data_IF_909886356991
#
_entry.id   IF_909886356991
#
_cell.length_a   1.000
_cell.length_b   1.000
_cell.length_c   1.000
_cell.angle_alpha   90.00
_cell.angle_beta   90.00
_cell.angle_gamma   90.00
#
_symmetry.space_group_name_H-M   'P 1'
#
loop_
_entity.id
_entity.type
_entity.pdbx_description
1 polymer ?
#
# COMPACT_ATOMS: atom_id res chain seq x y z
N UNK A 1 15.54 -11.16 -24.74
CA UNK A 1 16.12 -11.01 -23.44
C UNK A 1 15.05 -11.14 -22.76
N UNK A 2 14.89 -12.64 -21.82
CA UNK A 2 13.86 -12.75 -20.52
C UNK A 2 14.60 -12.29 -19.39
N UNK A 3 14.56 -11.12 -18.69
CA UNK A 3 15.13 -10.62 -17.77
C UNK A 3 14.65 -10.93 -16.98
N UNK A 4 15.26 -12.15 -15.89
CA UNK A 4 14.93 -13.00 -15.09
C UNK A 4 14.71 -11.91 -13.65
N UNK A 5 13.55 -11.39 -13.29
CA UNK A 5 13.43 -10.82 -12.53
C UNK A 5 13.66 -10.89 -11.08
N UNK A 6 14.67 -10.71 -10.62
CA UNK A 6 15.44 -10.90 -9.18
C UNK A 6 14.35 -10.88 -8.03
N UNK A 7 13.98 -11.66 -6.70
CA UNK A 7 13.57 -11.42 -5.63
C UNK A 7 13.86 -9.93 -5.22
N UNK A 8 15.11 -9.45 -5.25
CA UNK A 8 15.11 -7.98 -4.59
C UNK A 8 14.55 -6.99 -5.34
N UNK A 9 14.83 -7.52 -7.43
CA UNK A 9 14.13 -6.07 -8.17
C UNK A 9 12.72 -6.10 -7.48
N UNK A 10 11.93 -7.44 -7.49
CA UNK A 10 10.18 -7.27 -7.48
C UNK A 10 10.34 -6.37 -5.72
N UNK A 11 10.94 -6.95 -4.67
CA UNK A 11 10.85 -5.79 -3.25
C UNK A 11 11.42 -4.80 -3.95
N UNK A 12 12.09 -4.16 -4.48
CA UNK A 12 12.65 -2.63 -4.32
C UNK A 12 11.47 -1.94 -5.25
N UNK A 13 10.97 -2.89 -6.36
CA UNK A 13 9.74 -2.16 -7.04
C UNK A 13 8.26 -1.96 -6.28
N UNK A 14 7.85 -3.03 -5.61
CA UNK A 14 7.22 -3.09 -4.10
C UNK A 14 7.03 -1.83 -3.11
N UNK A 15 8.16 -1.56 -2.78
CA UNK A 15 8.72 -0.69 -2.22
C UNK A 15 8.52 0.69 -2.50
N UNK A 16 9.11 0.80 -3.50
CA UNK A 16 8.86 2.12 -4.15
C UNK A 16 7.53 2.40 -4.81
N UNK A 17 6.15 1.77 -5.08
CA UNK A 17 5.17 1.99 -5.59
C UNK A 17 4.76 2.16 -4.18
N UNK A 18 4.61 1.42 -3.24
CA UNK A 18 4.12 1.82 -1.58
C UNK A 18 4.17 3.38 -1.12
N UNK A 19 5.80 3.52 -1.00
CA UNK A 19 6.50 4.70 -0.26
C UNK A 19 6.32 5.67 -1.38
N UNK A 20 6.28 5.66 -2.97
CA UNK A 20 5.96 6.37 -3.66
C UNK A 20 4.52 7.02 -3.55
N UNK A 21 3.63 6.51 -3.60
CA UNK A 21 2.36 6.71 -3.82
C UNK A 21 1.97 7.03 -2.59
N UNK A 22 2.29 6.61 -1.67
CA UNK A 22 2.53 7.31 0.09
C UNK A 22 2.57 8.39 0.33
N UNK A 23 3.87 8.91 -0.58
CA UNK A 23 4.21 9.93 -0.09
C UNK A 23 3.52 10.93 -0.86
N UNK A 24 3.12 11.09 -2.37
CA UNK A 24 2.35 11.36 -2.59
C UNK A 24 1.33 12.22 -1.63
N UNK A 25 -0.08 10.80 -1.67
CA UNK A 25 -1.00 11.14 -0.68
C UNK A 25 -0.44 11.84 0.17
N UNK A 26 0.24 11.86 1.12
CA UNK A 26 0.89 12.43 2.41
C UNK A 26 0.90 14.11 1.93
N UNK A 27 2.05 14.04 0.78
CA UNK A 27 1.99 15.49 0.03
C UNK A 27 0.81 16.16 -0.04
N UNK A 28 0.00 15.92 -0.73
CA UNK A 28 -1.47 16.34 -0.70
C UNK A 28 -1.98 16.70 0.65
N UNK A 29 -2.60 15.64 1.52
CA UNK A 29 -2.94 15.69 2.53
C UNK A 29 -1.98 17.20 3.32
N UNK A 30 -0.84 17.14 3.74
CA UNK A 30 -0.34 18.39 4.13
C UNK A 30 -0.49 19.66 3.08
N UNK A 31 -0.32 20.00 1.75
CA UNK A 31 -1.11 20.64 1.27
C UNK A 31 -2.66 21.47 1.90
N UNK A 32 -3.34 20.61 1.58
CA UNK A 32 -4.61 20.95 1.97
C UNK A 32 -4.75 20.92 4.10
N UNK A 33 -4.02 20.77 4.41
CA UNK A 33 -4.10 20.87 6.14
C UNK A 33 -3.52 22.38 5.90
N UNK A 34 -2.53 22.91 5.50
CA UNK A 34 -1.50 24.37 5.52
C UNK A 34 -2.69 25.18 4.78
N UNK A 35 -3.41 24.84 3.23
CA UNK A 35 -4.30 25.55 2.64
C UNK A 35 -5.47 25.49 3.42
N UNK A 36 -6.01 25.10 4.46
CA UNK A 36 -7.16 24.91 4.85
C UNK A 36 -8.60 24.38 4.63
N UNK A 37 -8.28 24.18 3.59
CA UNK A 37 -9.18 23.74 2.43
C UNK A 37 -9.04 22.55 1.36
N UNK A 38 -10.09 21.57 1.11
CA UNK A 38 -11.73 21.90 1.23
C UNK A 38 -12.06 20.99 2.17
N UNK A 39 -11.06 20.31 3.33
CA UNK A 39 -11.65 19.90 4.30
C UNK A 39 -11.80 20.68 5.92
N UNK A 40 -11.17 22.10 5.67
CA UNK A 40 -11.31 22.89 6.94
C UNK A 40 -11.13 22.47 8.57
N UNK A 41 -12.08 22.42 9.00
CA UNK A 41 -11.55 22.11 10.82
C UNK A 41 -12.05 20.35 10.74
N UNK A 42 -11.98 20.13 9.58
CA UNK A 42 -12.96 18.35 9.70
C UNK A 42 -11.50 17.80 9.00
N UNK A 43 -10.04 18.54 9.13
CA UNK A 43 -8.87 17.77 8.40
C UNK A 43 -8.49 16.73 9.11
N UNK A 44 -8.45 16.95 10.72
CA UNK A 44 -8.31 15.50 11.32
C UNK A 44 -9.20 14.51 11.29
N UNK A 45 -10.44 14.95 11.02
CA UNK A 45 -11.11 13.25 10.83
C UNK A 45 -10.38 13.07 9.24
N UNK A 46 -10.36 13.49 8.28
CA UNK A 46 -9.56 12.89 6.94
C UNK A 46 -8.44 11.95 7.48
N UNK A 47 -7.54 12.60 8.34
CA UNK A 47 -5.78 12.07 8.67
C UNK A 47 -5.90 10.84 9.42
N UNK A 48 -7.27 11.04 10.22
CA UNK A 48 -7.91 8.92 10.70
C UNK A 48 -8.39 8.44 9.84
N UNK A 49 -8.93 8.76 9.26
CA UNK A 49 -9.47 7.95 7.75
C UNK A 49 -8.30 7.21 6.96
N UNK A 50 -7.11 8.20 6.74
CA UNK A 50 -5.94 7.63 6.20
C UNK A 50 -5.26 6.53 6.82
N UNK A 51 -4.76 7.48 7.97
CA UNK A 51 -3.20 6.83 8.51
C UNK A 51 -3.97 5.36 8.50
N UNK A 52 -4.96 4.55 9.30
CA UNK A 52 -5.26 3.17 9.15
C UNK A 52 -5.32 2.26 7.72
N UNK A 53 -5.49 3.06 6.89
CA UNK A 53 -5.60 2.64 5.43
C UNK A 53 -3.82 2.56 5.27
N UNK A 54 -2.87 3.43 5.65
CA UNK A 54 -1.48 3.30 4.88
C UNK A 54 -0.60 2.45 5.83
N UNK A 55 -0.75 2.69 6.78
CA UNK A 55 0.51 2.33 7.87
C UNK A 55 0.71 1.14 7.86
N UNK A 56 -0.12 0.40 8.48
CA UNK A 56 -0.04 -1.19 8.31
C UNK A 56 1.09 -1.97 7.52
N UNK A 57 0.56 -1.78 5.95
CA UNK A 57 0.94 -1.97 5.19
C UNK A 57 2.42 -1.02 4.88
N UNK A 58 2.84 0.07 4.87
CA UNK A 58 4.18 0.60 5.03
C UNK A 58 4.99 -0.27 6.55
N UNK A 59 4.39 0.03 7.58
CA UNK A 59 5.11 -0.69 8.64
C UNK A 59 5.92 -2.45 8.47
N UNK A 60 4.79 -3.22 7.73
CA UNK A 60 4.56 -4.37 6.90
C UNK A 60 6.35 -4.13 6.06
N UNK A 61 6.24 -3.70 5.56
CA UNK A 61 7.39 -3.41 4.21
C UNK A 61 8.50 -2.87 5.26
N UNK A 62 8.44 -1.94 5.94
CA UNK A 62 9.67 -1.82 6.59
C UNK A 62 10.36 -3.13 7.55
N UNK A 63 9.14 -3.36 8.14
CA UNK A 63 9.92 -4.75 9.30
C UNK A 63 10.52 -5.47 8.22
N UNK A 64 10.07 -5.83 6.95
CA UNK A 64 10.64 -6.68 6.06
C UNK A 64 12.26 -6.52 5.69
N UNK A 65 12.42 -5.01 5.28
CA UNK A 65 13.55 -4.26 4.78
C UNK A 65 14.53 -4.27 5.72
N UNK A 66 14.20 -4.34 7.08
CA UNK A 66 15.29 -4.18 8.24
C UNK A 66 15.43 -5.50 8.59
N UNK A 67 14.95 -6.33 8.50
CA UNK A 67 14.68 -8.15 8.93
C UNK A 67 16.10 -8.88 7.33
N UNK A 68 15.94 -7.92 6.50
CA UNK A 68 16.76 -8.54 5.46
C UNK A 68 18.02 -7.63 5.29
N UNK A 69 18.34 -6.50 5.69
CA UNK A 69 19.07 -5.69 6.23
C UNK A 69 20.16 -5.94 7.31
N UNK A 70 19.92 -7.10 8.12
CA UNK A 70 20.52 -7.54 9.13
C UNK A 70 21.18 -8.75 8.90
N UNK A 71 21.03 -9.09 7.63
CA UNK A 71 21.11 -10.96 7.17
C UNK A 71 20.10 -11.95 7.95
N UNK A 72 19.34 -11.57 8.63
CA UNK A 72 18.30 -12.26 8.67
C UNK A 72 16.86 -12.37 8.21
N UNK A 73 17.27 -11.94 6.75
CA UNK A 73 16.01 -12.20 5.38
C UNK A 73 16.28 -13.65 5.14
N UNK A 74 15.21 -14.17 5.48
CA UNK A 74 14.75 -15.40 4.49
C UNK A 74 15.32 -15.43 2.88
N UNK A 75 16.39 -16.29 2.53
CA UNK A 75 16.64 -16.51 1.34
C UNK A 75 15.70 -17.50 0.68
N UNK A 76 14.76 -16.66 0.31
CA UNK A 76 13.61 -17.07 -0.30
C UNK A 76 14.14 -17.64 -1.83
N UNK A 77 13.40 -18.64 -2.40
CA UNK A 77 13.52 -18.46 -3.99
C UNK A 77 12.69 -18.10 -4.83
N UNK A 78 13.42 -17.98 -5.66
CA UNK A 78 12.92 -17.07 -7.26
C UNK A 78 11.15 -16.60 -6.69
N UNK A 79 10.27 -15.71 -6.87
CA UNK A 79 9.51 -14.99 -6.36
C UNK A 79 8.28 -15.80 -7.72
N UNK A 80 7.00 -16.45 -7.20
CA UNK A 80 6.38 -17.26 -8.37
C UNK A 80 5.93 -15.35 -9.02
N UNK A 81 6.05 -15.69 -10.20
CA UNK A 81 5.73 -14.35 -11.16
C UNK A 81 4.32 -13.65 -10.81
N UNK A 82 3.57 -14.81 -10.74
CA UNK A 82 1.70 -14.78 -10.06
C UNK A 82 1.85 -13.77 -9.41
N UNK A 83 2.46 -14.40 -8.02
CA UNK A 83 2.29 -13.47 -6.85
C UNK A 83 2.82 -11.99 -7.21
N UNK A 84 4.13 -12.01 -7.60
CA UNK A 84 4.71 -10.51 -7.60
C UNK A 84 3.42 -9.88 -8.56
N UNK A 85 2.81 -10.20 -9.05
CA UNK A 85 2.26 -9.75 -10.38
C UNK A 85 0.62 -9.31 -9.80
N UNK A 86 0.19 -10.14 -8.72
CA UNK A 86 -1.17 -10.25 -8.06
C UNK A 86 -0.91 -8.83 -6.75
N UNK A 87 0.10 -9.30 -6.22
CA UNK A 87 0.69 -8.24 -5.25
C UNK A 87 0.75 -6.58 -5.98
N UNK A 88 1.42 -6.53 -6.75
CA UNK A 88 1.81 -5.16 -7.57
C UNK A 88 0.69 -4.58 -8.37
N UNK A 89 -0.55 -5.69 -8.63
CA UNK A 89 -1.55 -5.04 -9.61
C UNK A 89 -2.75 -4.60 -8.19
N UNK A 90 -2.64 -5.51 -7.76
CA UNK A 90 -3.70 -5.05 -6.06
C UNK A 90 -3.07 -3.91 -5.15
N UNK A 91 -1.62 -3.86 -5.22
CA UNK A 91 -0.92 -2.40 -4.79
C UNK A 91 -1.32 -1.34 -5.37
N UNK A 92 -1.25 -1.17 -6.91
CA UNK A 92 -1.55 -0.12 -7.77
C UNK A 92 -2.72 0.15 -7.37
N UNK A 93 -4.02 -1.02 -7.63
CA UNK A 93 -5.51 -0.19 -7.76
C UNK A 93 -5.60 0.29 -6.35
N UNK A 94 -5.47 -0.43 -5.17
CA UNK A 94 -5.97 0.04 -4.11
C UNK A 94 -5.05 1.86 -3.55
N UNK A 95 -3.64 1.58 -3.95
CA UNK A 95 -3.18 2.92 -3.81
C UNK A 95 -3.55 3.80 -4.54
N UNK A 96 -3.92 3.75 -5.98
CA UNK A 96 -4.65 4.67 -6.79
C UNK A 96 -6.09 5.01 -6.48
N UNK A 97 -7.09 3.95 -5.57
CA UNK A 97 -8.06 4.64 -5.30
C UNK A 97 -8.41 5.15 -4.00
N UNK A 98 -7.03 4.96 -3.47
CA UNK A 98 -6.90 5.70 -1.60
C UNK A 98 -6.98 7.79 -2.43
N UNK A 99 -5.82 7.52 -3.44
CA UNK A 99 -5.75 8.82 -4.00
C UNK A 99 -6.82 9.28 -4.81
N UNK A 100 -7.47 8.95 -5.47
CA UNK A 100 -8.70 9.47 -5.91
C UNK A 100 -9.79 9.82 -5.10
N UNK A 101 -9.52 8.84 -4.20
CA UNK A 101 -10.94 9.26 -3.05
C UNK A 101 -10.77 10.66 -1.93
N UNK A 102 -9.39 10.70 -2.12
CA UNK A 102 -8.56 12.08 -1.46
C UNK A 102 -9.02 13.18 -2.65
N UNK A 103 -8.67 13.10 -3.58
CA UNK A 103 -8.19 14.40 -4.45
C UNK A 103 -9.48 14.15 -5.45
N UNK A 104 -10.04 13.80 -5.79
CA UNK A 104 -11.08 14.26 -6.59
C UNK A 104 -11.93 14.71 -5.60
N UNK A 105 -12.76 14.19 -4.90
CA UNK A 105 -14.17 15.52 -4.05
C UNK A 105 -13.55 16.18 -3.57
N UNK A 106 -11.91 16.50 -3.44
CA UNK A 106 -11.61 18.08 -2.99
C UNK A 106 -11.50 18.96 -3.69
N UNK A 107 -11.22 18.64 -5.14
CA UNK A 107 -11.25 19.57 -6.64
C UNK A 107 -12.55 19.65 -7.36
N UNK A 108 -13.76 18.20 -7.57
CA UNK A 108 -14.28 18.16 -8.41
C UNK A 108 -15.79 17.70 -7.94
N UNK A 109 -16.16 17.70 -6.46
CA UNK A 109 -17.37 17.71 -6.27
C UNK A 109 -18.14 18.73 -4.86
N UNK A 110 -19.43 18.82 -5.11
CA UNK A 110 -20.12 19.81 -3.84
C UNK A 110 -20.37 18.99 -3.12
N UNK A 111 -20.82 17.73 -2.73
CA UNK A 111 -20.59 16.89 -1.86
C UNK A 111 -19.42 16.98 -0.59
N UNK A 112 -20.24 16.69 0.63
CA UNK A 112 -19.30 17.11 1.51
C UNK A 112 -17.83 15.79 1.65
N UNK A 113 -16.84 15.91 1.35
CA UNK A 113 -15.99 14.46 0.71
C UNK A 113 -15.41 14.23 2.14
N UNK A 114 -16.00 14.21 3.21
CA UNK A 114 -15.77 13.18 4.51
C UNK A 114 -16.88 11.94 4.37
N UNK A 115 -17.75 12.48 4.19
CA UNK A 115 -19.18 11.36 4.18
C UNK A 115 -18.78 10.55 2.88
N UNK A 116 -18.30 10.82 1.91
CA UNK A 116 -17.87 10.27 1.23
C UNK A 116 -16.27 9.15 1.96
N UNK A 117 -15.71 9.47 1.76
CA UNK A 117 -14.62 8.88 2.67
C UNK A 117 -14.88 8.00 3.70
N UNK A 118 -16.51 8.50 4.55
CA UNK A 118 -17.12 7.35 5.79
C UNK A 118 -17.55 6.37 4.70
N UNK A 119 -18.08 6.63 3.79
CA UNK A 119 -18.78 5.63 3.17
C UNK A 119 -18.30 4.36 2.68
N UNK A 120 -17.23 4.79 2.05
CA UNK A 120 -15.93 4.04 1.30
C UNK A 120 -15.18 3.31 2.37
N UNK A 121 -15.30 3.47 3.60
CA UNK A 121 -14.81 2.47 4.40
C UNK A 121 -14.93 0.76 4.85
N UNK A 122 -16.69 1.39 4.22
CA UNK A 122 -17.00 -0.32 4.49
C UNK A 122 -16.19 -1.77 3.45
N UNK A 123 -16.19 -0.97 2.02
CA UNK A 123 -15.53 -2.17 1.70
C UNK A 123 -13.49 -1.99 0.91
N UNK A 124 -13.27 -0.90 1.62
CA UNK A 124 -12.10 -0.55 1.93
C UNK A 124 -11.37 -1.22 2.34
N UNK A 125 -11.78 -1.63 4.27
CA UNK A 125 -11.12 -2.13 5.02
C UNK A 125 -10.81 -3.64 4.28
N UNK A 126 -12.41 -4.58 3.95
CA UNK A 126 -11.46 -5.65 3.15
C UNK A 126 -10.73 -6.28 2.02
N UNK A 127 -10.53 -4.81 0.96
CA UNK A 127 -9.77 -4.56 0.10
C UNK A 127 -8.29 -4.33 0.54
N UNK A 128 -8.22 -3.57 1.59
CA UNK A 128 -6.87 -3.65 2.54
C UNK A 128 -5.92 -4.99 3.14
N UNK A 129 -7.19 -5.88 3.26
CA UNK A 129 -6.96 -6.93 3.50
C UNK A 129 -6.18 -8.08 2.44
N UNK A 130 -7.09 -7.87 1.50
CA UNK A 130 -6.64 -8.68 0.26
C UNK A 130 -4.93 -8.19 -0.64
N UNK A 131 -4.89 -6.56 -0.27
CA UNK A 131 -3.55 -6.26 -0.30
C UNK A 131 -2.48 -6.95 0.58
N UNK A 132 -2.67 -6.61 1.85
CA UNK A 132 -1.93 -7.22 2.98
C UNK A 132 -1.46 -8.37 2.88
N UNK A 133 -2.24 -9.53 2.44
CA UNK A 133 -2.53 -11.12 2.33
C UNK A 133 -1.34 -11.29 1.04
N UNK A 134 -1.83 -10.64 -0.56
CA UNK A 134 -0.90 -10.60 -1.02
C UNK A 134 0.41 -10.27 -0.89
N UNK A 135 0.67 -9.11 -0.76
CA UNK A 135 2.37 -8.49 -0.03
C UNK A 135 2.82 -9.50 0.77
N UNK A 136 1.89 -10.11 2.34
CA UNK A 136 2.72 -10.91 2.73
C UNK A 136 2.72 -12.45 2.28
N UNK A 137 2.44 -12.64 1.73
CA UNK A 137 2.39 -14.19 0.96
C UNK A 137 3.64 -14.18 0.06
N UNK A 138 3.76 -12.47 -0.50
CA UNK A 138 4.88 -12.38 -1.54
C UNK A 138 6.61 -12.19 -0.48
N UNK A 139 5.95 -11.80 0.64
CA UNK A 139 7.30 -11.28 1.43
C UNK A 139 7.76 -12.03 2.45
N UNK A 140 6.85 -12.73 3.15
CA UNK A 140 7.02 -14.06 4.08
C UNK A 140 6.86 -15.17 3.74
N UNK A 141 6.29 -15.62 2.88
CA UNK A 141 6.17 -17.10 2.71
C UNK A 141 7.49 -17.76 1.68
N UNK A 142 8.15 -19.14 2.86
CA UNK A 142 8.97 -20.04 2.82
C UNK A 142 8.43 -21.22 1.78
N UNK A 143 9.23 -21.53 1.14
CA UNK A 143 8.10 -22.89 -0.04
C UNK A 143 8.76 -24.08 1.25
N UNK A 144 7.64 -24.62 0.67
CA UNK A 144 7.51 -25.96 1.60
C UNK A 144 8.56 -26.97 1.16
N UNK A 145 9.86 -27.10 1.38
CA UNK A 145 10.82 -28.07 1.11
C UNK A 145 10.35 -29.17 1.03
N UNK A 146 10.24 -30.11 -0.07
CA UNK A 146 9.70 -31.23 -0.40
C UNK A 146 10.19 -32.22 0.90
N UNK A 147 9.19 -32.77 1.28
CA UNK A 147 9.39 -34.23 2.15
C UNK A 147 10.04 -34.81 1.57
N UNK A 148 11.04 -35.39 2.08
CA UNK A 148 11.72 -36.66 1.77
C UNK A 148 10.48 -38.26 1.80
N UNK A 149 10.49 -38.67 0.51
CA UNK A 149 9.55 -39.85 0.89
C UNK A 149 10.75 -40.69 1.68
#
# INVERSE_FOLDING_TARGET
MTTSLTHDACKARLTLLWFGLSGLLFAFMMLYTIRGVPFGPRTVEVWAWIMPNIMPTLTLIVSVLVLDSKGKGLQLPAPSPFLFWLAMVLSLVYLVTLLILVVVPANFTDQPPLDLLRSTGVWLGPFQGLVSGALGGFFVLKPESPRPA
#
